data_IF_355879757575
#
_entry.id   IF_355879757575
#
_cell.length_a   1.000
_cell.length_b   1.000
_cell.length_c   1.000
_cell.angle_alpha   90.00
_cell.angle_beta   90.00
_cell.angle_gamma   90.00
#
_symmetry.space_group_name_H-M   'P 1'
#
loop_
_entity.id
_entity.type
_entity.pdbx_description
1 polymer ?
#
# COMPACT_ATOMS: atom_id res chain seq x y z
N UNK A 1 15.92 9.77 -0.22
CA UNK A 1 14.23 9.29 -0.13
C UNK A 1 14.60 8.27 -1.45
N UNK A 2 13.93 7.16 -0.35
CA UNK A 2 13.68 5.50 -1.13
C UNK A 2 11.87 6.01 -2.15
N UNK A 3 11.70 5.08 -2.79
CA UNK A 3 10.78 5.07 -3.67
C UNK A 3 10.10 3.58 -3.44
N UNK A 4 9.10 3.45 -2.64
CA UNK A 4 8.70 1.80 -2.05
C UNK A 4 7.30 1.91 -2.63
N UNK A 5 6.56 0.57 -3.17
CA UNK A 5 5.46 0.26 -3.41
C UNK A 5 4.83 -0.12 -2.15
N UNK A 6 4.01 0.23 -1.40
CA UNK A 6 3.43 -0.92 -0.37
C UNK A 6 2.46 -1.44 -1.03
N UNK A 7 2.11 -3.08 -1.06
CA UNK A 7 0.72 -3.55 -1.67
C UNK A 7 -0.39 -4.03 -0.59
N UNK A 8 -1.26 -4.15 -0.02
CA UNK A 8 -1.84 -4.54 1.00
C UNK A 8 -3.07 -5.73 0.62
N UNK A 9 -2.58 -7.09 1.02
CA UNK A 9 -3.41 -8.23 0.23
C UNK A 9 -4.54 -9.17 1.46
N UNK A 10 -5.32 -9.80 0.91
CA UNK A 10 -6.54 -10.15 1.57
C UNK A 10 -5.89 -11.45 2.67
N UNK A 11 -5.29 -10.92 3.00
CA UNK A 11 -4.46 -11.87 4.65
C UNK A 11 -5.03 -11.14 6.02
N UNK A 12 -4.73 -11.73 7.01
CA UNK A 12 -5.30 -11.45 8.55
C UNK A 12 -3.38 -10.25 8.56
N UNK A 13 -3.73 -9.52 9.49
CA UNK A 13 -2.99 -8.49 9.97
C UNK A 13 -2.71 -7.48 9.78
N UNK A 14 -3.65 -6.92 8.54
CA UNK A 14 -3.89 -5.48 8.00
C UNK A 14 -3.25 -4.34 8.70
N UNK A 15 -2.97 -4.00 10.34
CA UNK A 15 -2.15 -3.39 10.99
C UNK A 15 -1.05 -3.45 10.56
N UNK A 16 -0.33 -4.52 10.11
CA UNK A 16 1.40 -4.48 9.84
C UNK A 16 1.69 -3.85 9.10
N UNK A 17 0.47 -3.33 8.08
CA UNK A 17 0.55 -2.86 6.56
C UNK A 17 0.99 -1.00 7.30
N UNK A 18 -0.28 -0.73 7.76
CA UNK A 18 -0.16 0.72 9.00
C UNK A 18 0.73 0.79 9.35
N UNK A 19 1.58 -0.21 10.12
CA UNK A 19 3.06 -0.36 11.12
C UNK A 19 4.05 0.25 10.16
N UNK A 20 4.20 -0.75 8.92
CA UNK A 20 4.82 -0.52 7.74
C UNK A 20 5.12 1.41 7.32
N UNK A 21 3.94 1.58 7.06
CA UNK A 21 3.48 2.95 6.41
C UNK A 21 4.02 4.26 7.60
N UNK A 22 3.59 3.78 8.56
CA UNK A 22 4.13 4.99 9.35
C UNK A 22 5.38 4.85 9.99
N UNK A 23 6.57 3.31 9.48
CA UNK A 23 7.79 3.14 9.56
C UNK A 23 8.61 3.92 8.11
N UNK A 24 7.81 4.05 7.11
CA UNK A 24 8.18 4.42 6.10
C UNK A 24 8.08 6.07 5.96
N UNK A 25 7.63 6.81 6.73
CA UNK A 25 7.25 8.31 6.68
C UNK A 25 8.77 9.16 6.44
N UNK A 26 8.46 9.88 5.16
CA UNK A 26 9.58 10.52 5.16
C UNK A 26 10.05 9.93 3.56
N UNK A 27 10.12 8.73 3.33
CA UNK A 27 10.03 8.25 2.28
C UNK A 27 9.11 8.12 1.37
N UNK A 28 9.31 8.16 0.00
CA UNK A 28 8.09 8.17 -0.96
C UNK A 28 7.72 6.93 -1.44
N UNK A 29 6.28 6.80 -1.12
CA UNK A 29 5.31 5.91 -0.76
C UNK A 29 4.23 5.61 -1.32
N UNK A 30 3.90 4.45 -2.57
CA UNK A 30 2.96 3.91 -3.05
C UNK A 30 1.97 2.95 -2.43
N UNK A 31 1.00 3.26 -2.54
CA UNK A 31 0.00 2.46 -1.59
C UNK A 31 -1.26 1.49 -3.13
N UNK A 32 -0.91 0.47 -2.78
CA UNK A 32 -2.17 -0.36 -2.86
C UNK A 32 -2.68 -1.42 -2.59
N UNK A 33 -4.41 -0.98 -2.10
CA UNK A 33 -5.10 -1.59 -1.40
C UNK A 33 -5.97 -2.86 -2.18
N UNK A 34 -5.93 -4.21 -2.03
CA UNK A 34 -6.64 -5.12 -2.83
C UNK A 34 -8.20 -5.62 -2.27
N UNK A 35 -8.76 -5.39 -2.92
CA UNK A 35 -10.30 -5.90 -2.68
C UNK A 35 -10.62 -6.90 -1.52
N UNK A 36 -9.73 -7.43 -1.35
CA UNK A 36 -9.38 -8.60 -0.28
C UNK A 36 -8.89 -8.40 0.93
N UNK A 37 -7.82 -7.59 0.57
CA UNK A 37 -7.54 -6.44 1.57
C UNK A 37 -8.52 -5.29 2.51
N UNK A 38 -9.18 -4.89 1.97
CA UNK A 38 -10.49 -4.17 2.21
C UNK A 38 -11.54 -5.19 3.31
N UNK A 39 -11.84 -6.40 2.86
CA UNK A 39 -12.54 -7.18 3.29
C UNK A 39 -12.35 -7.51 4.92
N UNK A 40 -10.68 -7.48 4.45
CA UNK A 40 -10.21 -8.40 6.19
C UNK A 40 -9.80 -7.21 7.07
N UNK A 41 -9.52 -6.02 6.29
CA UNK A 41 -9.63 -4.83 7.17
C UNK A 41 -10.82 -4.10 8.04
N UNK A 42 -12.25 -4.47 7.08
CA UNK A 42 -13.21 -4.34 8.05
C UNK A 42 -13.36 -5.57 9.07
N UNK A 43 -13.57 -6.69 9.19
CA UNK A 43 -13.43 -7.54 9.90
C UNK A 43 -12.57 -7.16 10.82
N UNK A 44 -11.39 -7.07 10.49
CA UNK A 44 -10.39 -7.11 11.57
C UNK A 44 -10.62 -5.75 12.52
N UNK A 45 -11.09 -4.32 11.82
CA UNK A 45 -11.31 -2.99 12.49
C UNK A 45 -9.65 -2.63 11.94
N UNK A 46 -9.09 -2.50 11.36
CA UNK A 46 -7.98 -1.95 10.57
C UNK A 46 -9.11 -0.31 9.83
N UNK A 47 -7.92 1.26 10.06
CA UNK A 47 -8.16 1.56 9.69
C UNK A 47 -7.40 2.18 7.76
N UNK A 48 -8.04 1.89 7.08
CA UNK A 48 -7.34 1.87 5.58
C UNK A 48 -7.32 3.56 5.18
N UNK A 49 -8.53 4.30 5.73
CA UNK A 49 -7.95 5.40 5.37
C UNK A 49 -6.81 6.40 6.00
N UNK A 50 -6.24 5.82 7.42
CA UNK A 50 -4.91 5.94 7.68
C UNK A 50 -4.35 5.53 7.67
N UNK A 51 -3.86 4.14 6.49
CA UNK A 51 -3.34 4.13 5.34
C UNK A 51 -2.89 4.93 4.46
N UNK A 52 -4.20 5.11 3.62
CA UNK A 52 -4.29 5.98 2.53
C UNK A 52 -3.66 7.88 3.08
N UNK A 53 -3.76 8.11 3.96
CA UNK A 53 -3.27 9.32 4.41
C UNK A 53 -1.56 9.17 4.86
N UNK A 54 -1.29 7.91 5.54
CA UNK A 54 0.61 7.76 5.63
C UNK A 54 1.02 7.79 4.07
N UNK A 55 0.67 7.70 3.02
CA UNK A 55 0.54 7.44 1.44
C UNK A 55 0.79 8.63 1.04
N UNK A 56 1.92 8.74 0.05
CA UNK A 56 2.00 9.55 -1.15
C UNK A 56 1.09 9.71 -2.23
N UNK A 57 1.25 8.43 -2.76
CA UNK A 57 0.44 7.93 -3.72
C UNK A 57 -0.52 6.63 -3.27
N UNK A 58 -1.99 6.70 -4.05
CA UNK A 58 -2.65 5.36 -3.63
C UNK A 58 -3.57 5.12 -4.83
N UNK A 59 -3.18 3.59 -5.09
CA UNK A 59 -3.45 2.87 -6.92
C UNK A 59 -4.79 2.27 -7.00
N UNK A 60 -5.32 1.87 -7.53
CA UNK A 60 -6.19 0.78 -7.49
C UNK A 60 -5.79 -0.41 -7.94
N UNK A 61 -6.16 -1.37 -7.39
CA UNK A 61 -5.34 -3.06 -7.73
C UNK A 61 -5.76 -3.01 -9.44
N UNK A 62 -6.66 -2.83 -10.04
CA UNK A 62 -6.35 -2.84 -11.33
C UNK A 62 -6.91 -1.83 -11.86
N UNK A 63 -5.49 -0.89 -11.59
CA UNK A 63 -5.56 0.35 -12.07
C UNK A 63 -4.11 0.35 -12.93
N UNK A 64 -4.55 0.13 -14.33
CA UNK A 64 -3.20 0.18 -15.69
C UNK A 64 -2.97 1.40 -15.64
N UNK A 65 -3.44 2.51 -15.39
CA UNK A 65 -3.18 3.92 -15.46
C UNK A 65 -1.68 4.42 -15.00
N UNK A 66 -2.04 3.51 -13.48
CA UNK A 66 -0.27 4.21 -12.90
C UNK A 66 1.06 3.92 -13.33
N UNK A 67 1.47 4.89 -13.27
CA UNK A 67 3.46 4.72 -13.24
C UNK A 67 3.91 3.76 -13.02
N UNK A 68 3.57 2.53 -11.90
CA UNK A 68 3.66 1.13 -11.39
C UNK A 68 3.44 0.03 -12.43
N UNK A 69 3.07 0.55 -13.42
CA UNK A 69 2.25 -0.62 -14.53
C UNK A 69 3.77 -0.18 -15.52
N UNK A 70 4.16 0.59 -15.62
CA UNK A 70 5.35 0.72 -16.93
C UNK A 70 6.92 0.70 -15.94
N UNK A 71 7.77 -0.14 -16.84
CA UNK A 71 8.82 -0.71 -16.57
C UNK A 71 9.77 1.18 -16.43
N UNK A 72 9.38 2.00 -17.31
CA UNK A 72 10.14 3.22 -17.66
C UNK A 72 9.63 4.07 -16.25
N UNK A 73 9.30 3.84 -15.29
CA UNK A 73 8.99 4.42 -13.78
C UNK A 73 9.54 3.19 -12.65
N UNK A 74 10.68 3.16 -12.79
CA UNK A 74 11.42 2.49 -11.65
C UNK A 74 11.34 3.05 -10.34
N UNK A 75 11.23 1.60 -9.13
CA UNK A 75 11.01 2.03 -7.83
C UNK A 75 12.31 1.56 -6.92
N UNK A 76 12.71 1.87 -6.03
CA UNK A 76 13.82 0.78 -4.88
C UNK A 76 13.33 -0.05 -4.80
N UNK A 77 12.01 -0.43 -4.12
CA UNK A 77 11.14 -1.63 -3.62
C UNK A 77 9.77 -1.59 -4.10
N UNK A 78 9.34 -2.98 -3.64
CA UNK A 78 7.79 -3.68 -3.34
C UNK A 78 7.79 -4.43 -2.36
N UNK A 79 7.10 -4.16 -1.46
CA UNK A 79 6.83 -4.90 -0.32
C UNK A 79 5.36 -5.26 -0.29
N UNK A 80 5.39 -6.72 -0.49
CA UNK A 80 3.32 -6.84 -0.28
C UNK A 80 3.38 -7.46 1.29
N UNK A 81 2.30 -6.56 1.65
CA UNK A 81 2.24 -6.79 3.29
C UNK A 81 0.92 -6.28 3.64
N UNK A 82 0.11 -6.79 4.57
CA UNK A 82 -0.17 -8.27 4.42
C UNK A 82 -1.57 -8.31 3.61
#
# INVERSE_FOLDING_TARGET
MVEVVVAVTGASGPKLAEGLLKALKGEETHLIISSGAREVAKHEGADLNAMEELSDFVWGENDMSSPLASSSNPVDAMVIVP
#
